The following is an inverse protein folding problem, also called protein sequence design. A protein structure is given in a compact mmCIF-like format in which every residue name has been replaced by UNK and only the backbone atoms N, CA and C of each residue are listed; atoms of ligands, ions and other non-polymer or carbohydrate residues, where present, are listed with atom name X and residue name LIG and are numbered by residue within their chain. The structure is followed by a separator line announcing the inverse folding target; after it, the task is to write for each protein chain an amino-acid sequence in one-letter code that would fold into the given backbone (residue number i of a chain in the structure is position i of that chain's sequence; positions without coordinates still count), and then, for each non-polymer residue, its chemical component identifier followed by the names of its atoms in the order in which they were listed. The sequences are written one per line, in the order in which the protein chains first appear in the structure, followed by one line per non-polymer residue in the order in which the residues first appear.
data_IF_234604533103
#
_entry.id   IF_234604533103
#
_cell.length_a   1.000
_cell.length_b   1.000
_cell.length_c   1.000
_cell.angle_alpha   90.00
_cell.angle_beta   90.00
_cell.angle_gamma   90.00
#
_symmetry.space_group_name_H-M   'P 1'
#
loop_
_entity.id
_entity.type
_entity.pdbx_description
1 polymer ?
#
# COMPACT_ATOMS: atom_id res chain seq x y z
N UNK A 1 17.75 -46.90 2.66
CA UNK A 1 17.35 -45.58 2.35
C UNK A 1 18.83 -45.31 1.09
N UNK A 2 18.18 -45.40 -0.26
CA UNK A 2 18.61 -45.51 -1.41
C UNK A 2 19.05 -43.50 -1.58
N UNK A 3 21.00 -43.52 -1.33
CA UNK A 3 20.92 -42.22 -1.19
C UNK A 3 21.09 -41.59 -2.98
N UNK A 4 19.97 -40.91 -3.01
CA UNK A 4 20.03 -40.21 -4.72
C UNK A 4 21.26 -40.21 -4.86
N UNK A 5 21.55 -39.89 -6.18
CA UNK A 5 22.88 -40.21 -7.14
C UNK A 5 23.21 -38.41 -7.24
N UNK A 6 24.47 -38.45 -6.92
CA UNK A 6 25.00 -37.07 -6.71
C UNK A 6 24.59 -35.79 -7.46
N UNK A 7 24.35 -36.33 -8.65
CA UNK A 7 23.71 -35.26 -10.07
C UNK A 7 22.02 -35.39 -9.73
N UNK A 8 21.26 -36.10 -8.78
CA UNK A 8 19.85 -35.88 -9.14
C UNK A 8 20.05 -34.85 -7.43
N UNK A 9 20.84 -34.51 -6.54
CA UNK A 9 20.62 -33.79 -5.51
C UNK A 9 21.13 -32.57 -5.91
N UNK A 10 21.89 -32.47 -6.86
CA UNK A 10 22.04 -31.23 -7.75
C UNK A 10 21.37 -30.68 -8.22
N UNK A 11 20.56 -31.43 -9.08
CA UNK A 11 19.46 -31.10 -9.58
C UNK A 11 17.90 -30.66 -8.51
N UNK A 12 18.39 -31.55 -7.64
CA UNK A 12 16.98 -31.10 -6.62
C UNK A 12 17.46 -29.77 -5.92
N UNK A 13 18.82 -29.66 -5.38
CA UNK A 13 18.79 -28.54 -4.77
C UNK A 13 18.98 -26.94 -5.78
N UNK A 14 19.27 -27.16 -6.56
CA UNK A 14 19.22 -26.33 -8.45
C UNK A 14 17.63 -25.52 -8.24
N UNK A 15 16.90 -26.51 -8.66
CA UNK A 15 15.67 -26.09 -8.51
C UNK A 15 15.20 -25.37 -7.12
N UNK A 16 15.01 -25.76 -5.90
CA UNK A 16 14.89 -24.82 -4.91
C UNK A 16 15.67 -23.84 -4.42
N UNK A 17 17.07 -23.60 -4.79
CA UNK A 17 17.53 -22.22 -5.30
C UNK A 17 17.19 -21.19 -6.12
N UNK A 18 16.97 -21.58 -7.10
CA UNK A 18 15.89 -20.98 -8.28
C UNK A 18 14.42 -20.65 -7.97
N UNK A 19 13.90 -21.25 -7.44
CA UNK A 19 12.59 -21.07 -6.54
C UNK A 19 12.83 -19.93 -5.51
N UNK A 20 13.50 -20.35 -4.72
CA UNK A 20 13.93 -19.81 -3.39
C UNK A 20 14.42 -17.76 -3.88
N UNK A 21 15.15 -17.70 -5.14
CA UNK A 21 15.38 -16.50 -5.81
C UNK A 21 14.35 -15.76 -6.74
N UNK A 22 13.52 -16.43 -6.97
CA UNK A 22 12.20 -16.01 -7.42
C UNK A 22 11.06 -15.28 -6.60
N UNK A 23 11.05 -16.41 -5.48
CA UNK A 23 10.72 -15.71 -4.45
C UNK A 23 11.43 -14.55 -3.21
N UNK A 24 12.34 -14.35 -3.60
CA UNK A 24 13.18 -13.47 -2.53
C UNK A 24 13.14 -12.21 -3.65
N UNK A 25 13.10 -12.17 -4.99
CA UNK A 25 13.10 -11.04 -6.05
C UNK A 25 11.13 -10.30 -5.86
N UNK A 26 10.70 -11.48 -5.53
CA UNK A 26 8.95 -10.53 -5.81
C UNK A 26 8.82 -10.31 -4.13
N UNK A 27 9.66 -10.69 -3.00
CA UNK A 27 9.77 -9.97 -1.57
C UNK A 27 10.28 -8.71 -1.57
N UNK A 28 11.63 -8.86 -2.39
CA UNK A 28 12.08 -7.29 -2.51
C UNK A 28 11.42 -6.75 -3.67
N UNK A 29 10.32 -6.90 -4.67
CA UNK A 29 9.82 -6.41 -5.14
C UNK A 29 8.64 -5.56 -4.45
N UNK A 30 7.99 -5.87 -3.66
CA UNK A 30 6.81 -5.95 -2.58
C UNK A 30 7.05 -4.96 -1.65
N UNK A 31 8.73 -5.02 -0.82
CA UNK A 31 9.11 -4.44 0.14
C UNK A 31 9.77 -3.07 -0.47
N UNK A 32 10.36 -3.22 -1.87
CA UNK A 32 10.56 -1.98 -2.11
C UNK A 32 9.54 -0.95 -2.58
N UNK A 33 8.21 -1.51 -3.04
CA UNK A 33 7.62 -1.18 -3.36
C UNK A 33 6.73 -0.04 -1.78
N UNK A 34 6.32 -1.13 -1.20
CA UNK A 34 6.22 -0.87 0.25
C UNK A 34 7.03 0.11 0.76
N UNK A 35 8.31 0.72 0.60
CA UNK A 35 9.11 1.00 1.12
C UNK A 35 9.52 2.75 0.50
N UNK A 36 9.06 2.53 -1.25
CA UNK A 36 8.35 3.74 -1.81
C UNK A 36 7.08 4.13 -1.34
N UNK A 37 7.33 5.57 -1.21
CA UNK A 37 6.26 6.27 0.00
C UNK A 37 5.03 5.71 -0.92
N UNK A 38 3.78 5.50 -0.56
CA UNK A 38 2.41 4.50 -1.61
C UNK A 38 2.21 5.61 -2.35
N UNK A 39 2.60 5.17 -3.77
CA UNK A 39 2.52 5.73 -4.84
C UNK A 39 1.25 5.33 -5.19
N UNK A 40 0.05 6.14 -4.05
CA UNK A 40 -1.29 6.27 -4.65
C UNK A 40 -1.34 6.31 -6.08
N UNK A 41 -1.51 5.03 -6.65
CA UNK A 41 -2.05 5.02 -8.19
C UNK A 41 -3.19 6.25 -8.77
N UNK A 42 -2.72 7.41 -9.23
CA UNK A 42 -3.65 7.74 -10.41
C UNK A 42 -5.09 8.66 -9.88
N UNK A 43 -5.85 8.31 -9.09
CA UNK A 43 -7.02 8.79 -8.73
C UNK A 43 -7.11 9.89 -7.81
N UNK A 44 -6.33 9.45 -6.46
CA UNK A 44 -6.72 10.66 -5.26
C UNK A 44 -5.75 11.84 -5.45
N UNK A 45 -3.90 11.39 -6.40
CA UNK A 45 -3.12 12.62 -6.88
C UNK A 45 -3.54 13.31 -8.48
N UNK A 46 -4.61 12.82 -8.77
CA UNK A 46 -5.44 13.43 -10.20
C UNK A 46 -6.64 14.07 -9.42
N UNK A 47 -7.08 13.58 -8.60
CA UNK A 47 -8.35 14.44 -8.14
C UNK A 47 -7.82 15.68 -7.26
N UNK A 48 -6.55 15.51 -6.46
CA UNK A 48 -5.94 16.57 -6.07
C UNK A 48 -5.15 17.77 -6.61
N UNK A 49 -4.84 17.15 -7.94
CA UNK A 49 -4.37 17.98 -8.80
C UNK A 49 -5.66 19.29 -9.63
N UNK A 50 -6.66 18.06 -10.07
CA UNK A 50 -8.00 18.80 -10.72
C UNK A 50 -8.92 19.15 -10.37
N UNK A 51 -8.77 18.63 -8.62
CA UNK A 51 -9.88 20.07 -7.65
C UNK A 51 -8.89 21.29 -6.90
N UNK A 52 -7.69 21.48 -6.95
CA UNK A 52 -7.00 22.21 -6.29
C UNK A 52 -7.07 22.54 -4.84
N UNK A 53 -7.25 21.37 -4.26
CA UNK A 53 -7.50 21.34 -2.38
C UNK A 53 -6.23 21.30 -2.21
N UNK A 54 -6.22 22.76 -1.51
CA UNK A 54 -5.00 22.93 -0.69
C UNK A 54 -4.35 21.86 -0.24
N UNK A 55 -3.09 21.90 -0.30
CA UNK A 55 -2.74 20.76 0.83
C UNK A 55 -2.91 20.58 2.48
N UNK A 56 -3.29 21.83 2.97
CA UNK A 56 -3.73 22.00 4.34
C UNK A 56 -5.06 21.28 4.12
N UNK A 57 -6.02 21.18 3.44
CA UNK A 57 -7.75 20.86 3.36
C UNK A 57 -7.34 19.07 3.06
N UNK A 58 -6.33 18.71 2.70
CA UNK A 58 -6.27 17.46 2.45
C UNK A 58 -5.83 16.63 3.61
N UNK A 59 -4.73 17.29 4.65
CA UNK A 59 -4.48 17.13 5.80
C UNK A 59 -5.64 16.94 6.95
N UNK A 60 -6.48 17.92 6.59
CA UNK A 60 -7.51 18.29 7.60
C UNK A 60 -8.54 16.67 7.54
N UNK A 61 -8.68 16.61 5.87
CA UNK A 61 -10.08 15.85 5.43
C UNK A 61 -9.51 14.17 6.01
N UNK A 62 -7.63 14.18 6.12
CA UNK A 62 -7.00 12.73 6.32
C UNK A 62 -7.22 12.37 7.75
N UNK A 63 -7.45 13.85 8.81
CA UNK A 63 -7.29 13.94 10.13
C UNK A 63 -8.69 13.04 10.72
N UNK A 64 -9.79 13.65 9.91
CA UNK A 64 -10.69 13.82 9.93
C UNK A 64 -11.58 12.03 9.61
N UNK A 65 -10.93 11.37 8.44
CA UNK A 65 -10.72 9.99 8.28
C UNK A 65 -10.64 8.97 9.34
N UNK A 66 -8.93 9.82 9.83
CA UNK A 66 -8.50 8.39 10.81
C UNK A 66 -9.09 8.42 12.28
N UNK A 67 -9.87 9.62 12.30
CA UNK A 67 -11.10 9.80 13.11
C UNK A 67 -12.08 8.95 13.08
N UNK A 68 -12.36 8.89 12.19
CA UNK A 68 -13.63 7.98 11.30
C UNK A 68 -13.11 6.09 11.95
N UNK A 69 -11.82 5.94 11.28
CA UNK A 69 -11.79 5.04 11.27
C UNK A 69 -11.13 4.26 12.68
N UNK A 70 -10.56 5.16 13.37
CA UNK A 70 -10.60 4.79 15.15
C UNK A 70 -12.35 4.61 15.66
N UNK A 71 -13.22 4.96 15.37
CA UNK A 71 -14.29 4.88 15.72
C UNK A 71 -14.97 6.14 16.17
N UNK A 72 -14.23 7.10 16.41
CA UNK A 72 -14.12 8.04 17.03
C UNK A 72 -15.40 8.95 17.12
N UNK A 73 -15.78 8.98 15.47
CA UNK A 73 -16.75 9.79 14.71
C UNK A 73 -17.79 8.67 13.83
N UNK A 74 -19.16 9.04 14.06
CA UNK A 74 -19.75 8.66 13.20
C UNK A 74 -19.57 9.00 11.72
N UNK A 75 -20.02 7.95 10.79
CA UNK A 75 -20.45 8.11 9.31
C UNK A 75 -21.58 9.57 9.57
N UNK A 76 -22.24 9.80 9.52
CA UNK A 76 -23.09 10.73 9.72
C UNK A 76 -22.26 12.37 10.42
N UNK A 77 -21.27 12.17 11.01
CA UNK A 77 -21.03 13.22 11.39
C UNK A 77 -19.68 13.33 10.39
N UNK A 78 -19.17 12.14 10.24
CA UNK A 78 -18.02 12.59 9.54
C UNK A 78 -18.39 13.11 7.72
N UNK A 79 -19.49 12.32 7.44
CA UNK A 79 -19.84 13.45 6.22
C UNK A 79 -20.53 14.82 6.02
N UNK A 80 -20.96 15.40 7.70
CA UNK A 80 -21.32 16.77 7.39
C UNK A 80 -19.59 17.60 7.72
N UNK A 81 -19.04 16.39 8.80
CA UNK A 81 -17.53 17.63 8.67
C UNK A 81 -16.93 17.86 7.46
N UNK A 82 -17.44 16.74 6.82
CA UNK A 82 -16.13 16.50 5.28
C UNK A 82 -16.93 17.87 4.18
N UNK A 83 -18.46 18.07 4.25
CA UNK A 83 -18.91 19.19 3.90
C UNK A 83 -18.61 20.36 4.16
N UNK A 84 -18.59 20.50 5.57
CA UNK A 84 -18.58 21.59 6.04
C UNK A 84 -17.05 21.96 5.40
N UNK A 85 -15.91 21.24 5.75
CA UNK A 85 -14.70 21.54 5.29
C UNK A 85 -14.55 21.77 3.73
N UNK A 86 -15.35 21.02 2.64
CA UNK A 86 -14.58 21.34 1.60
C UNK A 86 -15.53 22.32 0.84
N UNK A 87 -16.80 23.12 1.71
CA UNK A 87 -17.12 24.59 1.62
C UNK A 87 -16.48 26.14 2.37
N UNK A 88 -15.81 25.29 2.93
CA UNK A 88 -15.27 26.09 3.69
C UNK A 88 -13.81 26.75 2.77
N UNK A 89 -13.24 26.10 2.25
CA UNK A 89 -12.14 26.11 1.20
C UNK A 89 -13.20 26.48 -0.31
#
# INVERSE_FOLDING_TARGET
MQTMGWLQWVTWTAGVLAFAVVIGLVIRGVRRAARQAPEQPSAAARIAREAQLSPALQAQLAALNQRKDHGEISEAQYEQLRAQLLQAH
#
